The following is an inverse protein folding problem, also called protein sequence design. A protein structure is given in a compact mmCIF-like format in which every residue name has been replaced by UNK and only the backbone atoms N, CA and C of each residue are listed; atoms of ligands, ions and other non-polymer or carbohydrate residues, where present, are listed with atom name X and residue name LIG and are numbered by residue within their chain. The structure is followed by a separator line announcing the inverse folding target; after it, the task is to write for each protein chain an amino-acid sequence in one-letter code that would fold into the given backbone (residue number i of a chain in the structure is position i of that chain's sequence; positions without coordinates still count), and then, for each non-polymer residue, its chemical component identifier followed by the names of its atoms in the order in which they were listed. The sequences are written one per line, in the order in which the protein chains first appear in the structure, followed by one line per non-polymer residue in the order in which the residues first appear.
data_IF_569115290281
#
_entry.id   IF_569115290281
#
_cell.length_a   1.000
_cell.length_b   1.000
_cell.length_c   1.000
_cell.angle_alpha   90.00
_cell.angle_beta   90.00
_cell.angle_gamma   90.00
#
_symmetry.space_group_name_H-M   'P 1'
#
loop_
_entity.id
_entity.type
_entity.pdbx_description
1 polymer ?
#
# COMPACT_ATOMS: atom_id res chain seq x y z
N UNK A 1 -5.80 -4.89 17.64
CA UNK A 1 -7.39 -4.48 17.19
C UNK A 1 -7.48 -3.87 15.61
N UNK A 2 -7.55 -5.08 14.78
CA UNK A 2 -7.41 -4.30 13.73
C UNK A 2 -8.93 -3.71 13.30
N UNK A 3 -8.95 -2.53 13.40
CA UNK A 3 -10.55 -1.66 13.57
C UNK A 3 -11.16 -1.43 12.22
N UNK A 4 -10.69 -1.87 11.21
CA UNK A 4 -11.15 -1.82 9.84
C UNK A 4 -11.67 -3.30 9.29
N UNK A 5 -11.75 -4.62 10.05
CA UNK A 5 -12.28 -5.48 9.52
C UNK A 5 -13.72 -5.91 10.37
N UNK A 6 -14.29 -4.59 11.58
CA UNK A 6 -15.52 -5.21 11.46
C UNK A 6 -16.83 -3.84 11.03
N UNK A 7 -16.25 -3.54 10.12
CA UNK A 7 -17.29 -2.51 9.70
C UNK A 7 -17.07 -2.14 8.08
N UNK A 8 -16.71 -3.10 7.54
CA UNK A 8 -16.48 -3.60 6.01
C UNK A 8 -17.56 -3.87 5.78
N UNK A 9 -18.46 -3.36 4.10
CA UNK A 9 -19.07 -4.72 3.30
C UNK A 9 -18.87 -5.73 2.87
N UNK A 10 -19.39 -6.96 3.46
CA UNK A 10 -19.44 -8.18 3.50
C UNK A 10 -18.75 -8.91 2.01
N UNK A 11 -19.57 -7.93 0.85
CA UNK A 11 -19.52 -8.36 -0.47
C UNK A 11 -17.71 -8.31 -0.88
N UNK A 12 -17.24 -6.10 -0.68
CA UNK A 12 -15.93 -6.10 -0.58
C UNK A 12 -14.98 -6.73 -0.14
N UNK A 13 -15.54 -7.11 1.78
CA UNK A 13 -14.87 -8.00 1.81
C UNK A 13 -14.35 -9.06 1.49
N UNK A 14 -15.16 -10.22 1.14
CA UNK A 14 -14.99 -11.38 0.25
C UNK A 14 -14.17 -11.07 -1.26
N UNK A 15 -13.94 -10.33 -1.94
CA UNK A 15 -13.58 -10.02 -2.84
C UNK A 15 -12.19 -10.01 -2.71
N UNK A 16 -12.24 -8.81 -1.82
CA UNK A 16 -10.27 -8.31 -1.67
C UNK A 16 -9.90 -9.43 -0.59
N UNK A 17 -10.17 -10.65 -0.20
CA UNK A 17 -9.85 -11.87 0.22
C UNK A 17 -9.58 -12.64 -0.89
N UNK A 18 -10.22 -12.43 -1.80
CA UNK A 18 -10.98 -13.43 -3.09
C UNK A 18 -9.16 -12.95 -4.25
N UNK A 19 -9.21 -11.68 -4.23
CA UNK A 19 -8.00 -11.33 -5.13
C UNK A 19 -6.66 -11.22 -4.09
N UNK A 20 -6.28 -10.92 -2.58
CA UNK A 20 -5.76 -11.55 -2.36
C UNK A 20 -5.03 -13.21 -2.28
N UNK A 21 -5.95 -13.92 -2.13
CA UNK A 21 -5.76 -15.08 -2.39
C UNK A 21 -5.20 -15.63 -4.27
N UNK A 22 -5.58 -14.66 -5.05
CA UNK A 22 -4.36 -14.75 -6.31
C UNK A 22 -3.51 -13.97 -6.64
N UNK A 23 -3.17 -13.36 -5.71
CA UNK A 23 -1.71 -13.05 -6.17
C UNK A 23 -0.69 -13.64 -6.12
N UNK A 24 0.56 -13.28 -7.26
CA UNK A 24 1.65 -13.84 -7.28
C UNK A 24 2.41 -14.29 -5.62
N UNK A 25 2.98 -15.13 -5.53
CA UNK A 25 3.96 -15.34 -4.43
C UNK A 25 4.85 -13.60 -4.57
N UNK A 26 4.75 -13.24 -3.10
CA UNK A 26 5.98 -12.31 -2.87
C UNK A 26 7.56 -13.19 -2.96
N UNK A 27 8.49 -12.49 -3.28
CA UNK A 27 10.00 -12.32 -2.92
C UNK A 27 10.40 -12.48 -1.82
N UNK A 28 10.86 -13.35 -1.19
CA UNK A 28 11.21 -13.83 0.30
C UNK A 28 11.85 -12.40 1.12
N UNK A 29 12.24 -11.86 -0.27
CA UNK A 29 13.66 -10.47 0.33
C UNK A 29 13.58 -9.49 -0.97
N UNK A 30 13.24 -8.30 -0.40
CA UNK A 30 13.80 -7.50 -1.67
C UNK A 30 14.50 -6.54 -0.97
N UNK A 31 15.29 -6.39 -1.94
CA UNK A 31 16.65 -5.23 -1.83
C UNK A 31 16.17 -3.69 -2.27
N UNK A 32 16.71 -2.89 -1.31
CA UNK A 32 16.87 -1.52 -1.60
C UNK A 32 17.98 -0.82 -1.76
N UNK A 33 18.32 0.22 -1.95
CA UNK A 33 19.78 1.21 -1.90
C UNK A 33 19.46 2.22 -1.06
N UNK A 34 19.73 2.06 0.04
CA UNK A 34 19.80 3.46 0.98
C UNK A 34 21.10 4.36 0.63
N UNK A 35 20.90 5.77 -0.01
CA UNK A 35 21.89 6.55 -0.45
C UNK A 35 22.53 7.37 0.26
N UNK A 36 22.11 7.61 1.72
CA UNK A 36 22.48 7.81 2.80
C UNK A 36 23.25 7.80 3.25
N UNK A 37 23.49 5.83 3.57
CA UNK A 37 24.35 5.25 3.77
C UNK A 37 25.53 4.73 2.94
N UNK A 38 25.27 4.68 1.85
CA UNK A 38 25.41 4.21 0.72
C UNK A 38 25.81 2.62 0.81
N UNK A 39 24.55 1.90 0.83
CA UNK A 39 24.66 0.05 1.47
C UNK A 39 23.60 0.04 0.56
N UNK A 40 23.67 -1.36 0.42
CA UNK A 40 22.13 -2.38 0.17
C UNK A 40 21.59 -3.05 1.30
N UNK A 41 20.65 -2.31 1.29
CA UNK A 41 19.46 -2.87 2.44
C UNK A 41 18.02 -3.77 2.15
N UNK A 42 18.05 -4.91 3.21
CA UNK A 42 17.16 -5.76 2.42
C UNK A 42 15.47 -5.37 3.15
N UNK A 43 14.39 -6.05 3.12
CA UNK A 43 13.16 -6.31 3.71
C UNK A 43 12.87 -7.76 3.41
N UNK A 44 12.37 -8.22 4.48
CA UNK A 44 12.03 -10.02 4.59
C UNK A 44 10.65 -10.07 4.95
N UNK A 45 9.65 -10.12 3.91
CA UNK A 45 8.25 -9.73 3.98
C UNK A 45 7.86 -10.97 4.69
N UNK A 46 8.62 -12.05 4.99
CA UNK A 46 8.00 -13.47 5.86
C UNK A 46 8.57 -13.01 7.29
N UNK A 47 9.17 -12.06 7.56
CA UNK A 47 9.14 -11.56 9.48
C UNK A 47 8.15 -10.36 9.65
N UNK A 48 7.39 -10.44 10.39
CA UNK A 48 6.99 -9.51 11.06
C UNK A 48 6.22 -8.17 10.51
N UNK A 49 6.74 -7.49 11.17
CA UNK A 49 6.88 -5.52 10.65
C UNK A 49 7.29 -5.42 9.49
N UNK A 50 6.96 -4.92 8.91
CA UNK A 50 8.07 -3.72 7.44
C UNK A 50 8.93 -2.69 7.95
N UNK A 51 9.60 -2.71 8.29
CA UNK A 51 10.51 -1.56 8.24
C UNK A 51 11.63 -1.19 7.45
N UNK A 52 11.59 0.07 6.72
CA UNK A 52 12.35 0.75 6.06
C UNK A 52 13.46 1.34 6.86
N UNK A 53 14.89 1.47 6.76
CA UNK A 53 15.70 1.81 6.85
C UNK A 53 16.48 3.44 5.97
N UNK A 54 16.06 4.89 6.60
CA UNK A 54 16.18 5.49 6.05
C UNK A 54 16.97 7.00 6.79
N UNK A 55 17.97 7.04 5.81
CA UNK A 55 18.79 8.40 6.48
C UNK A 55 18.96 7.97 8.13
N UNK A 56 19.99 6.79 8.19
CA UNK A 56 19.71 6.31 9.59
C UNK A 56 18.79 6.02 10.26
N UNK A 57 17.35 6.24 10.28
CA UNK A 57 16.16 6.01 11.23
C UNK A 57 16.10 4.65 10.48
N UNK A 58 14.92 4.05 11.19
CA UNK A 58 14.24 3.01 11.09
C UNK A 58 12.56 3.42 11.14
N UNK A 59 12.20 3.11 10.12
CA UNK A 59 10.25 3.99 9.77
C UNK A 59 9.46 2.50 9.81
N UNK A 60 8.59 2.05 10.39
CA UNK A 60 7.72 0.74 10.90
C UNK A 60 6.72 1.63 9.84
N UNK A 61 6.33 0.46 8.69
CA UNK A 61 5.41 0.90 8.06
C UNK A 61 4.21 0.00 8.37
N UNK A 62 2.89 0.38 8.82
CA UNK A 62 1.90 0.27 9.05
C UNK A 62 0.81 -1.12 8.32
N UNK A 63 1.40 -1.38 7.84
CA UNK A 63 1.05 -1.77 6.62
C UNK A 63 -0.71 -2.66 7.23
N UNK A 64 -0.47 -3.40 8.49
CA UNK A 64 -1.41 -4.06 9.28
C UNK A 64 -2.84 -3.52 9.38
N UNK A 65 -2.58 -1.97 9.37
CA UNK A 65 -4.10 -1.32 9.30
C UNK A 65 -4.97 -1.22 8.08
N UNK A 66 -4.26 -1.62 6.80
CA UNK A 66 -4.78 -2.14 5.07
C UNK A 66 -5.45 -3.30 6.11
N UNK A 67 -5.39 -4.21 6.69
CA UNK A 67 -6.17 -5.62 6.98
C UNK A 67 -6.05 -6.53 6.24
N UNK A 68 -7.11 -6.87 5.32
CA UNK A 68 -7.47 -8.01 4.28
C UNK A 68 -6.56 -6.76 2.86
N UNK A 69 -6.19 -6.25 2.70
CA UNK A 69 -5.62 -5.57 1.51
C UNK A 69 -4.05 -5.44 2.20
N UNK A 70 -3.86 -5.88 3.01
CA UNK A 70 -1.76 -5.72 3.10
C UNK A 70 -1.19 -6.30 2.41
N UNK A 71 -1.96 -7.59 1.87
CA UNK A 71 -1.42 -8.74 0.85
C UNK A 71 -1.04 -7.89 -0.41
N UNK A 72 -2.05 -7.08 -0.99
CA UNK A 72 -1.93 -6.71 -1.93
C UNK A 72 -1.18 -5.08 -2.05
N UNK A 73 -0.77 -4.52 -0.75
CA UNK A 73 -0.47 -2.90 -0.76
C UNK A 73 1.64 -3.93 -0.64
N UNK A 74 1.36 -5.01 0.02
CA UNK A 74 2.97 -5.42 0.11
C UNK A 74 3.64 -5.57 -1.72
N UNK A 75 2.77 -6.17 -2.37
CA UNK A 75 3.22 -6.26 -4.13
C UNK A 75 3.32 -4.91 -4.48
N UNK A 76 2.42 -4.07 -4.29
CA UNK A 76 2.71 -2.84 -4.71
C UNK A 76 3.92 -1.78 -4.18
N UNK A 77 4.17 -2.02 -2.76
CA UNK A 77 5.40 -1.59 -2.20
C UNK A 77 6.81 -2.76 -3.12
N UNK A 78 6.67 -3.80 -3.12
CA UNK A 78 7.63 -4.53 -3.83
C UNK A 78 7.83 -3.64 -5.28
N UNK A 79 6.98 -3.25 -6.03
CA UNK A 79 7.31 -2.91 -7.14
C UNK A 79 7.21 -1.35 -7.21
N UNK A 80 7.42 -0.26 -5.65
CA UNK A 80 7.66 0.34 -6.01
C UNK A 80 8.95 0.68 -5.72
N UNK A 81 9.79 0.03 -4.59
CA UNK A 81 11.00 -0.33 -4.39
C UNK A 81 12.01 -0.16 -5.18
N UNK A 82 11.38 -1.33 -6.90
CA UNK A 82 12.16 -1.55 -7.56
C UNK A 82 11.90 0.00 -8.51
N UNK A 83 11.30 0.61 -8.52
CA UNK A 83 10.99 1.66 -9.52
C UNK A 83 11.30 3.06 -9.11
N UNK A 84 11.19 3.38 -7.39
CA UNK A 84 11.34 4.63 -6.22
C UNK A 84 12.62 4.73 -5.75
N UNK A 85 12.98 5.46 -5.31
CA UNK A 85 13.90 6.07 -3.91
C UNK A 85 13.16 5.37 -3.01
N UNK A 86 13.74 4.72 -1.83
CA UNK A 86 13.13 4.41 -0.99
C UNK A 86 12.73 5.31 0.22
N UNK A 87 12.76 6.53 0.19
CA UNK A 87 12.26 7.77 0.71
C UNK A 87 10.68 7.87 0.16
N UNK A 88 10.50 8.14 -1.07
CA UNK A 88 9.72 8.03 -2.06
C UNK A 88 8.50 6.98 -1.85
N UNK A 89 9.04 5.86 -1.61
CA UNK A 89 8.21 4.58 -1.42
C UNK A 89 7.49 4.52 0.38
N UNK A 90 8.27 5.11 1.36
CA UNK A 90 7.96 5.14 2.48
C UNK A 90 6.61 6.72 2.94
N UNK A 91 7.20 7.71 1.78
CA UNK A 91 6.12 8.81 1.99
C UNK A 91 5.17 8.06 0.93
N UNK A 92 4.79 7.46 0.16
CA UNK A 92 3.81 7.18 -0.84
C UNK A 92 3.14 6.00 0.59
N UNK A 93 3.69 5.23 1.09
CA UNK A 93 2.89 4.02 1.61
C UNK A 93 2.07 4.71 3.04
N UNK A 94 2.63 5.35 3.97
CA UNK A 94 2.46 6.49 4.50
C UNK A 94 1.37 7.55 4.23
N UNK A 95 1.16 8.12 2.80
CA UNK A 95 -0.08 8.64 2.32
C UNK A 95 -1.03 7.96 1.77
N UNK A 96 -0.85 6.83 1.64
CA UNK A 96 -1.89 5.24 0.84
C UNK A 96 -3.09 5.50 3.04
N UNK A 97 -1.84 5.21 3.53
CA UNK A 97 -2.69 4.34 5.27
C UNK A 97 -3.34 5.65 5.40
N UNK A 98 -2.84 6.91 5.60
CA UNK A 98 -3.97 7.68 5.67
C UNK A 98 -4.79 8.13 4.96
N UNK A 99 -5.18 7.65 3.94
CA UNK A 99 -6.36 8.05 3.36
C UNK A 99 -7.33 7.07 3.65
N UNK A 100 -6.63 6.16 3.68
CA UNK A 100 -7.65 5.04 4.37
C UNK A 100 -8.03 5.41 5.78
N UNK A 101 -7.03 5.66 6.36
CA UNK A 101 -7.37 6.34 8.24
C UNK A 101 -8.50 7.57 8.20
N UNK A 102 -8.23 8.16 7.25
CA UNK A 102 -9.02 9.56 7.38
C UNK A 102 -10.32 10.01 6.51
N UNK A 103 -10.22 9.50 5.41
CA UNK A 103 -10.70 9.36 4.24
C UNK A 103 -11.99 8.53 3.94
N UNK A 104 -11.51 7.45 3.74
CA UNK A 104 -12.33 6.26 3.48
C UNK A 104 -11.84 5.01 2.69
N UNK A 105 -11.50 4.02 3.66
CA UNK A 105 -10.99 2.67 3.59
C UNK A 105 -12.12 2.13 2.56
N UNK A 106 -13.04 2.31 2.11
CA UNK A 106 -13.64 1.31 1.27
C UNK A 106 -13.26 1.45 -0.67
N UNK A 107 -13.69 3.43 -0.26
CA UNK A 107 -13.13 3.69 -1.43
C UNK A 107 -11.50 3.00 -2.17
N UNK A 108 -10.64 3.41 -0.85
CA UNK A 108 -9.11 2.56 -1.08
C UNK A 108 -9.13 1.08 -1.82
N UNK A 109 -10.12 0.60 -1.34
CA UNK A 109 -9.84 -0.87 -1.49
C UNK A 109 -10.75 -1.27 -2.60
N UNK A 110 -11.41 -0.79 -2.82
CA UNK A 110 -12.48 -0.33 -4.30
C UNK A 110 -11.47 -0.26 -5.05
N UNK A 111 -10.70 0.66 -5.19
CA UNK A 111 -9.54 0.98 -6.04
C UNK A 111 -8.64 -0.26 -6.67
N UNK A 112 -7.95 -0.84 -5.19
CA UNK A 112 -6.99 -1.61 -5.20
C UNK A 112 -7.60 -2.93 -6.14
N UNK A 113 -8.82 -3.19 -5.57
CA UNK A 113 -8.71 -4.29 -6.60
C UNK A 113 -9.73 -4.04 -7.87
N UNK A 114 -10.26 -3.16 -8.59
CA UNK A 114 -10.91 -2.63 -9.37
C UNK A 114 -9.79 -3.23 -10.67
N UNK A 115 -10.86 -4.04 -11.62
CA UNK A 115 -9.79 -3.91 -12.62
C UNK A 115 -9.67 -2.56 -13.50
N UNK A 116 -8.56 -2.63 -14.22
CA UNK A 116 -8.18 -1.05 -14.80
C UNK A 116 -9.05 -0.46 -15.31
N UNK A 117 -10.45 -0.63 -16.50
CA UNK A 117 -11.30 0.06 -17.14
C UNK A 117 -12.29 0.63 -15.97
N UNK A 118 -12.66 0.27 -15.20
CA UNK A 118 -13.45 0.80 -13.94
C UNK A 118 -12.72 1.47 -12.67
N UNK A 119 -10.93 1.33 -12.90
CA UNK A 119 -10.31 2.17 -11.61
C UNK A 119 -10.36 3.32 -12.28
N UNK A 120 -10.87 4.01 -13.54
CA UNK A 120 -10.98 5.49 -13.21
C UNK A 120 -12.06 6.06 -12.94
N UNK A 121 -12.98 5.23 -12.60
CA UNK A 121 -15.21 5.60 -12.38
C UNK A 121 -14.79 5.72 -11.00
N UNK A 122 -13.58 4.86 -10.21
CA UNK A 122 -13.49 5.01 -8.91
C UNK A 122 -12.90 6.02 -8.16
N UNK A 123 -11.82 6.34 -9.13
CA UNK A 123 -11.04 7.35 -8.95
C UNK A 123 -11.99 8.26 -9.16
N UNK A 124 -12.74 8.94 -10.25
CA UNK A 124 -13.26 9.86 -10.17
C UNK A 124 -14.17 10.18 -9.28
N UNK A 125 -14.85 9.15 -9.27
CA UNK A 125 -16.40 9.18 -8.00
C UNK A 125 -16.31 9.10 -6.57
N UNK A 126 -15.49 7.86 -6.32
CA UNK A 126 -15.06 7.79 -5.01
C UNK A 126 -13.89 8.63 -4.03
N UNK A 127 -13.23 8.68 -4.72
CA UNK A 127 -11.54 8.73 -4.29
C UNK A 127 -10.94 10.52 -4.67
N UNK A 128 -11.74 10.74 -6.07
CA UNK A 128 -10.73 12.61 -5.95
C UNK A 128 -11.61 13.61 -5.11
N UNK A 129 -12.95 13.54 -5.07
CA UNK A 129 -13.41 14.45 -4.04
C UNK A 129 -12.86 14.16 -2.72
N UNK A 130 -12.38 13.34 -2.05
CA UNK A 130 -11.47 13.66 -0.95
C UNK A 130 -9.69 13.48 -0.33
N UNK A 131 -9.60 13.09 -1.64
CA UNK A 131 -8.18 12.98 -1.69
C UNK A 131 -7.12 14.47 -1.37
N UNK A 132 -6.30 14.81 -0.83
CA UNK A 132 -5.13 15.74 -0.80
C UNK A 132 -4.37 16.05 -2.08
N UNK A 133 -3.94 16.15 -1.97
CA UNK A 133 -2.90 16.72 -3.08
C UNK A 133 -1.93 15.70 -3.27
N UNK A 134 -1.14 15.07 -1.71
CA UNK A 134 -0.36 14.11 -1.22
C UNK A 134 -0.52 12.54 -1.32
N UNK A 135 -1.88 12.69 -0.60
CA UNK A 135 -2.25 11.42 -1.09
C UNK A 135 -2.96 10.94 -2.55
N UNK A 136 -3.74 12.15 -3.59
CA UNK A 136 -3.36 11.68 -5.21
C UNK A 136 -2.36 11.32 -5.39
N UNK A 137 -1.04 11.55 -4.95
CA UNK A 137 0.16 11.55 -5.86
C UNK A 137 0.46 9.95 -5.04
N UNK A 138 0.06 9.39 -3.96
CA UNK A 138 0.60 8.40 -3.44
C UNK A 138 -0.05 7.01 -4.20
N UNK A 139 -1.41 7.48 -4.51
CA UNK A 139 -2.38 6.72 -4.88
C UNK A 139 -2.24 6.56 -6.46
N UNK A 140 -2.22 7.58 -6.92
CA UNK A 140 -1.27 7.68 -8.56
C UNK A 140 -0.56 6.87 -8.99
N UNK A 141 0.77 6.68 -8.03
CA UNK A 141 1.70 6.29 -8.43
C UNK A 141 1.69 4.28 -8.05
N UNK A 142 0.78 4.09 -6.95
CA UNK A 142 0.17 2.64 -7.24
C UNK A 142 -0.51 2.37 -8.11
N UNK A 143 -0.76 2.91 -9.23
CA UNK A 143 -2.14 2.20 -10.53
C UNK A 143 -1.50 2.99 -11.55
N UNK A 144 -0.20 2.91 -11.92
CA UNK A 144 0.48 3.75 -13.00
C UNK A 144 1.64 2.78 -13.62
#
# INVERSE_FOLDING_TARGET
MNTFAAELDPELLAEIVNVSAKLPPLPSVVRYFDDFSNETRSIRWDEGDVVLHLDGARIRLELWKLGPAEPIMRQIMTDWLSRHDPHTVAINTERTIKFAEDQDIEALLDLMISPPHEARTVWTLKILPKVTASQSWALRCAFR
#
